data_IF_726766800600
#
_entry.id   IF_726766800600
#
_cell.length_a   1.000
_cell.length_b   1.000
_cell.length_c   1.000
_cell.angle_alpha   90.00
_cell.angle_beta   90.00
_cell.angle_gamma   90.00
#
_symmetry.space_group_name_H-M   'P 1'
#
loop_
_entity.id
_entity.type
_entity.pdbx_description
1 polymer ?
#
# COMPACT_ATOMS: atom_id res chain seq x y z
N UNK A 1 -12.33 -1.88 3.59
CA UNK A 1 -10.66 -2.59 3.38
C UNK A 1 -9.94 -2.81 4.30
N UNK A 2 -9.29 -3.24 4.88
CA UNK A 2 -8.05 -2.74 5.29
C UNK A 2 -6.88 -2.89 5.22
N UNK A 3 -6.54 -1.55 5.11
CA UNK A 3 -5.50 -1.10 5.05
C UNK A 3 -4.40 -0.57 5.98
N UNK A 4 -2.83 -0.72 5.83
CA UNK A 4 -1.98 -0.88 6.31
C UNK A 4 -1.16 0.90 6.00
N UNK A 5 -0.77 1.46 6.68
CA UNK A 5 -0.01 2.33 6.51
C UNK A 5 1.18 2.42 7.23
N UNK A 6 2.50 2.34 6.57
CA UNK A 6 3.96 2.48 7.34
C UNK A 6 4.70 4.01 7.17
N UNK A 7 4.31 4.31 8.14
CA UNK A 7 4.46 6.38 7.90
C UNK A 7 5.58 6.63 9.52
N UNK A 8 6.63 7.17 9.80
CA UNK A 8 7.07 7.31 10.62
C UNK A 8 6.71 9.01 11.10
N UNK A 9 6.02 9.62 10.21
CA UNK A 9 5.95 10.91 10.57
C UNK A 9 4.80 11.22 11.04
N UNK A 10 4.26 11.27 12.83
CA UNK A 10 2.99 11.29 13.35
C UNK A 10 1.83 11.84 12.80
N UNK A 11 2.44 13.12 12.36
CA UNK A 11 1.40 13.94 11.55
C UNK A 11 0.41 13.42 10.30
N UNK A 12 1.31 12.50 9.29
CA UNK A 12 0.95 12.39 8.05
C UNK A 12 0.55 11.12 8.04
N UNK A 13 0.95 10.21 9.03
CA UNK A 13 0.32 9.07 9.17
C UNK A 13 -1.18 9.20 10.37
N UNK A 14 -1.26 10.19 10.77
CA UNK A 14 -2.46 10.37 11.53
C UNK A 14 -3.59 11.12 10.61
N UNK A 15 -3.33 12.16 10.10
CA UNK A 15 -4.11 12.45 8.87
C UNK A 15 -4.40 11.51 7.44
N UNK A 16 -3.20 10.58 7.18
CA UNK A 16 -3.64 9.62 6.19
C UNK A 16 -4.73 9.03 6.87
N UNK A 17 -4.25 8.03 8.01
CA UNK A 17 -5.58 7.70 9.26
C UNK A 17 -6.91 7.91 9.24
N UNK A 18 -6.90 9.12 9.68
CA UNK A 18 -8.19 9.62 9.44
C UNK A 18 -9.04 9.66 8.41
N UNK A 19 -8.43 10.27 7.39
CA UNK A 19 -9.41 10.34 5.82
C UNK A 19 -9.18 8.91 5.76
N UNK A 20 -8.82 7.75 5.66
CA UNK A 20 -9.18 6.39 5.04
C UNK A 20 -10.32 5.90 5.75
N UNK A 21 -9.95 6.24 7.01
CA UNK A 21 -10.95 5.51 7.61
C UNK A 21 -12.39 6.38 7.43
N UNK A 22 -12.28 7.90 7.43
CA UNK A 22 -13.92 8.21 7.03
C UNK A 22 -14.64 7.75 5.50
N UNK A 23 -13.35 7.24 4.68
CA UNK A 23 -13.79 6.60 3.44
C UNK A 23 -14.24 5.13 3.41
N UNK A 24 -14.42 4.87 4.77
CA UNK A 24 -14.45 3.48 5.28
C UNK A 24 -13.65 2.53 5.39
N UNK A 25 -12.54 2.61 5.41
CA UNK A 25 -11.77 1.51 5.55
C UNK A 25 -11.50 1.58 6.78
N UNK A 26 -10.75 -0.13 7.64
CA UNK A 26 -9.87 -0.31 8.67
C UNK A 26 -8.78 0.24 8.59
N UNK A 27 -7.95 0.58 9.17
CA UNK A 27 -6.71 1.36 8.87
C UNK A 27 -5.42 0.56 9.94
N UNK A 28 -4.61 0.19 9.93
CA UNK A 28 -3.88 0.25 10.99
C UNK A 28 -2.29 1.25 10.50
N UNK A 29 -1.38 1.10 11.73
CA UNK A 29 -0.35 2.32 11.19
C UNK A 29 0.27 1.42 11.97
N UNK A 30 1.67 1.75 11.11
CA UNK A 30 3.23 1.17 11.78
C UNK A 30 4.03 2.75 11.85
N UNK A 31 4.86 2.85 12.72
CA UNK A 31 5.45 3.87 12.34
C UNK A 31 6.90 3.81 12.28
N UNK A 32 7.53 2.56 11.65
CA UNK A 32 8.75 2.14 11.57
C UNK A 32 9.24 0.67 10.50
N UNK A 33 9.78 0.76 9.54
CA UNK A 33 9.77 -0.44 8.61
C UNK A 33 10.25 -1.45 9.55
N UNK A 34 10.34 -2.10 10.66
CA UNK A 34 10.30 -3.37 10.90
C UNK A 34 9.12 -3.76 12.02
N UNK A 35 8.14 -3.21 12.22
CA UNK A 35 6.94 -2.99 12.79
C UNK A 35 5.84 -2.98 11.46
N UNK A 36 6.48 -2.35 10.49
CA UNK A 36 5.47 -1.88 9.32
C UNK A 36 5.22 -3.72 8.46
N UNK A 37 6.82 -4.49 8.60
CA UNK A 37 7.52 -5.43 7.65
C UNK A 37 6.31 -6.80 8.61
N UNK A 38 6.74 -6.73 9.99
CA UNK A 38 6.13 -7.39 10.78
C UNK A 38 4.23 -7.54 10.33
N UNK A 39 3.51 -6.59 10.49
CA UNK A 39 2.19 -6.43 10.19
C UNK A 39 2.17 -6.79 8.96
N UNK A 40 2.49 -6.64 7.89
CA UNK A 40 2.45 -6.94 6.77
C UNK A 40 2.39 -8.62 6.14
N UNK A 41 3.31 -9.13 7.18
CA UNK A 41 3.39 -10.79 6.86
C UNK A 41 2.79 -11.08 7.63
N UNK A 42 2.00 -10.23 8.96
CA UNK A 42 1.39 -11.19 9.81
C UNK A 42 -0.56 -11.07 9.00
N UNK A 43 -0.60 -9.72 8.81
CA UNK A 43 -2.15 -9.56 8.79
C UNK A 43 -2.54 -9.64 7.43
N UNK A 44 -4.00 -9.88 7.40
CA UNK A 44 -4.39 -9.50 5.92
C UNK A 44 -4.98 -8.38 5.31
N UNK A 45 -4.17 -7.83 4.97
CA UNK A 45 -4.35 -6.41 4.67
C UNK A 45 -4.50 -6.25 3.05
N UNK A 46 -5.82 -5.92 2.48
CA UNK A 46 -5.71 -5.34 0.94
C UNK A 46 -5.13 -4.29 0.48
N UNK A 47 -4.51 -3.64 0.88
CA UNK A 47 -3.27 -2.20 0.44
C UNK A 47 -3.01 -2.08 1.45
N UNK A 48 -1.14 -1.81 1.03
CA UNK A 48 -0.34 -1.18 1.74
C UNK A 48 -0.01 0.14 0.95
N UNK A 49 -0.31 1.51 2.46
CA UNK A 49 0.46 2.58 1.95
C UNK A 49 1.85 2.74 2.63
N UNK A 50 3.04 2.85 1.55
CA UNK A 50 4.68 2.75 2.76
C UNK A 50 5.80 3.62 2.31
N UNK A 51 5.83 4.14 2.84
CA UNK A 51 6.78 5.61 3.03
C UNK A 51 8.06 4.68 2.43
N UNK A 52 8.58 5.27 1.56
CA UNK A 52 10.22 4.59 1.09
C UNK A 52 10.99 5.24 2.21
N UNK A 53 11.11 6.53 3.23
CA UNK A 53 12.22 6.44 4.15
C UNK A 53 11.35 6.48 5.42
N UNK A 54 12.09 5.31 5.75
CA UNK A 54 11.16 4.42 7.40
C UNK A 54 12.57 4.65 8.31
N UNK A 55 12.47 4.87 9.55
CA UNK A 55 13.56 4.52 10.78
C UNK A 55 13.19 2.63 10.57
N UNK A 56 14.65 1.75 10.70
CA UNK A 56 14.78 0.87 10.89
C UNK A 56 15.17 0.04 9.40
N UNK A 57 14.02 -0.52 8.76
CA UNK A 57 14.24 -0.68 7.63
C UNK A 57 13.23 -0.12 6.52
N UNK A 58 14.42 0.79 5.38
CA UNK A 58 13.21 1.46 4.74
C UNK A 58 12.53 0.57 3.73
N UNK A 59 11.68 1.84 3.05
CA UNK A 59 10.43 1.41 1.97
C UNK A 59 10.93 0.53 1.55
N UNK A 60 11.61 0.49 0.49
CA UNK A 60 12.24 -0.94 -0.42
C UNK A 60 12.64 -1.95 -0.25
N UNK A 61 13.59 -1.70 0.85
CA UNK A 61 13.38 -2.80 1.52
C UNK A 61 12.96 -4.57 2.20
N UNK A 62 11.77 -3.46 2.63
CA UNK A 62 10.88 -3.73 3.15
C UNK A 62 9.83 -4.59 2.10
N UNK A 63 9.83 -3.85 1.07
CA UNK A 63 9.13 -4.54 0.16
C UNK A 63 9.72 -5.71 -0.78
N UNK A 64 10.99 -5.31 -0.61
CA UNK A 64 11.86 -6.61 -0.58
C UNK A 64 11.15 -7.84 -0.02
N UNK A 65 11.84 -7.58 1.34
CA UNK A 65 11.47 -8.57 2.41
C UNK A 65 9.68 -9.50 2.38
N UNK A 66 9.03 -8.89 1.81
CA UNK A 66 7.16 -8.99 1.72
C UNK A 66 7.34 -9.92 0.73
N UNK A 67 7.81 -8.89 -0.63
CA UNK A 67 7.38 -9.96 -1.72
C UNK A 67 7.35 -11.63 -2.09
N UNK A 68 8.66 -11.79 -1.69
CA UNK A 68 8.47 -13.59 -1.61
C UNK A 68 7.30 -14.49 -0.86
N UNK A 69 6.67 -13.62 0.09
CA UNK A 69 5.90 -14.74 0.98
C UNK A 69 4.19 -13.71 0.49
N UNK A 70 4.60 -12.17 0.36
CA UNK A 70 2.90 -12.04 0.14
C UNK A 70 2.69 -10.67 -1.37
N UNK A 71 1.94 -10.93 -2.17
CA UNK A 71 1.41 -9.87 -3.13
C UNK A 71 0.75 -8.85 -2.91
N UNK A 72 0.25 -8.21 -1.99
CA UNK A 72 -0.49 -7.23 -1.35
C UNK A 72 -0.08 -5.59 -2.32
N UNK A 73 -1.07 -5.29 -2.50
CA UNK A 73 -0.82 -4.00 -3.29
C UNK A 73 -0.07 -3.24 -2.98
N UNK A 74 0.97 -2.30 -3.00
CA UNK A 74 1.46 -1.27 -2.56
C UNK A 74 1.58 -0.14 -3.04
N UNK A 75 1.22 0.97 -2.52
CA UNK A 75 1.58 2.61 -3.01
C UNK A 75 2.78 2.88 -2.19
N UNK A 76 3.84 3.50 -2.90
CA UNK A 76 5.11 4.22 -2.26
C UNK A 76 4.60 5.03 -2.51
N UNK A 77 4.77 5.65 -0.90
CA UNK A 77 5.34 7.44 -0.96
C UNK A 77 6.55 7.95 -0.92
N UNK A 78 7.02 9.27 -1.41
CA UNK A 78 8.09 9.20 -1.50
C UNK A 78 8.44 11.14 -1.76
N UNK A 79 9.46 11.48 -1.18
CA UNK A 79 9.49 12.93 -1.38
C UNK A 79 10.57 12.56 -2.24
N UNK A 80 10.79 11.14 -3.13
CA UNK A 80 11.83 11.48 -4.51
C UNK A 80 11.25 11.49 -5.66
N UNK A 81 11.66 12.12 -6.41
CA UNK A 81 10.60 12.92 -7.67
C UNK A 81 11.36 12.03 -8.79
N UNK A 82 12.70 12.06 -8.95
CA UNK A 82 13.54 11.40 -9.98
C UNK A 82 12.96 10.16 -10.55
N UNK A 83 13.12 10.07 -12.42
CA UNK A 83 12.35 8.62 -12.90
C UNK A 83 13.40 7.63 -12.40
N UNK A 84 14.53 7.26 -12.02
CA UNK A 84 15.41 6.64 -10.96
C UNK A 84 14.67 6.05 -9.89
N UNK A 85 14.72 6.88 -9.29
CA UNK A 85 13.80 6.26 -7.50
C UNK A 85 12.67 5.53 -8.18
N UNK A 86 11.96 6.37 -9.06
CA UNK A 86 10.41 5.55 -9.49
C UNK A 86 10.52 4.06 -9.88
N UNK A 87 11.56 4.09 -10.82
CA UNK A 87 11.91 3.08 -11.68
C UNK A 87 12.23 2.04 -10.63
N UNK A 88 13.16 2.05 -9.66
CA UNK A 88 13.43 1.31 -8.35
C UNK A 88 12.41 0.97 -7.85
N UNK A 89 11.16 1.79 -7.26
CA UNK A 89 10.39 1.20 -6.86
C UNK A 89 9.48 0.54 -7.29
N UNK A 90 9.37 0.67 -8.41
CA UNK A 90 8.43 -0.20 -9.42
C UNK A 90 9.05 -1.34 -9.18
N UNK A 91 10.21 -1.48 -10.01
CA UNK A 91 11.30 -2.91 -9.66
C UNK A 91 11.37 -3.54 -8.46
N UNK A 92 11.21 -3.20 -7.62
CA UNK A 92 11.31 -3.83 -6.21
C UNK A 92 9.82 -4.36 -6.17
N UNK A 93 8.64 -3.97 -6.74
CA UNK A 93 7.03 -4.57 -6.63
C UNK A 93 6.38 -3.85 -6.24
N UNK A 94 6.40 -2.31 -6.15
CA UNK A 94 5.34 -1.47 -5.82
C UNK A 94 4.86 -1.49 -7.00
N UNK A 95 3.39 -1.49 -6.78
CA UNK A 95 2.27 -1.09 -7.49
C UNK A 95 2.07 0.37 -8.52
N UNK A 96 1.85 1.50 -7.31
CA UNK A 96 1.99 2.54 -7.83
C UNK A 96 2.79 3.42 -6.61
N UNK A 97 3.18 4.35 -6.96
CA UNK A 97 4.14 5.12 -6.92
C UNK A 97 3.41 6.97 -6.69
N UNK A 98 3.58 7.67 -5.98
CA UNK A 98 3.27 8.93 -5.30
C UNK A 98 3.84 9.45 -4.83
N UNK A 99 4.14 10.77 -5.30
CA UNK A 99 5.76 11.65 -4.89
C UNK A 99 4.72 12.98 -4.10
N UNK A 100 5.69 12.86 -2.59
CA UNK A 100 5.23 14.03 -1.93
C UNK A 100 5.56 15.31 -2.26
N UNK A 101 5.22 17.04 -1.79
CA UNK A 101 3.45 16.62 -1.04
C UNK A 101 2.39 16.19 -2.33
N UNK A 102 1.14 15.79 -2.01
CA UNK A 102 0.25 15.00 -2.71
C UNK A 102 -1.11 15.29 -2.13
N UNK A 103 -2.13 16.07 -3.00
CA UNK A 103 -3.17 16.02 -2.37
C UNK A 103 -3.64 14.38 -2.25
N UNK A 104 -4.35 14.62 -1.10
CA UNK A 104 -5.04 13.32 -0.38
C UNK A 104 -6.20 12.80 -1.45
N UNK A 105 -6.62 13.69 -2.12
CA UNK A 105 -7.98 12.55 -3.26
C UNK A 105 -7.52 11.80 -4.08
N UNK A 106 -5.79 11.94 -4.21
CA UNK A 106 -4.88 12.11 -5.15
C UNK A 106 -4.47 10.52 -4.65
N UNK A 107 -4.08 10.28 -3.65
CA UNK A 107 -3.75 9.05 -2.78
C UNK A 107 -5.49 8.09 -2.94
N UNK A 108 -6.65 8.58 -2.30
CA UNK A 108 -7.40 8.11 -2.65
C UNK A 108 -8.16 7.52 -3.77
N UNK A 109 -7.82 7.92 -5.17
CA UNK A 109 -8.31 7.66 -5.85
C UNK A 109 -7.53 6.48 -6.80
N UNK A 110 -5.99 6.93 -6.22
CA UNK A 110 -5.22 5.64 -6.83
C UNK A 110 -5.06 4.39 -5.52
N UNK A 111 -5.74 4.29 -4.25
CA UNK A 111 -6.00 3.21 -3.87
C UNK A 111 -7.40 2.46 -4.28
N UNK A 112 -8.50 3.32 -4.73
CA UNK A 112 -9.41 2.91 -4.96
C UNK A 112 -9.27 2.11 -6.68
N UNK A 113 -8.49 2.88 -7.62
CA UNK A 113 -8.27 1.51 -8.65
C UNK A 113 -6.97 0.76 -8.49
N UNK A 114 -6.43 0.63 -6.82
CA UNK A 114 -5.85 -0.74 -7.28
C UNK A 114 -6.44 -1.86 -5.96
N UNK A 115 -7.66 -1.52 -5.29
CA UNK A 115 -8.51 -2.36 -4.56
C UNK A 115 -9.63 -3.00 -6.14
N UNK A 116 -9.94 -1.59 -6.89
CA UNK A 116 -10.88 -2.15 -8.02
C UNK A 116 -10.08 -3.64 -8.66
N UNK A 117 -8.68 -3.51 -8.94
CA UNK A 117 -8.21 -4.25 -9.68
C UNK A 117 -8.12 -5.71 -9.45
N UNK A 118 -7.45 -5.45 -8.11
CA UNK A 118 -7.63 -6.65 -7.46
C UNK A 118 -8.54 -7.56 -7.07
N UNK A 119 -10.19 -6.87 -7.16
CA UNK A 119 -11.22 -7.81 -6.98
C UNK A 119 -11.47 -8.09 -8.26
N UNK A 120 -11.18 -7.64 -9.44
CA UNK A 120 -11.51 -8.03 -10.75
C UNK A 120 -10.44 -9.30 -10.69
N UNK A 121 -9.36 -9.31 -10.24
CA UNK A 121 -8.47 -10.28 -10.90
C UNK A 121 -8.43 -11.35 -9.76
N UNK A 122 -9.24 -11.24 -8.52
CA UNK A 122 -9.93 -12.72 -7.82
C UNK A 122 -10.72 -13.66 -8.77
N UNK A 123 -10.05 -15.05 -8.99
CA UNK A 123 -10.93 -16.24 -9.21
C UNK A 123 -12.07 -15.57 -8.81
N UNK A 124 -13.01 -15.67 -9.61
CA UNK A 124 -15.09 -15.94 -8.93
C UNK A 124 -14.69 -17.38 -9.11
N UNK A 125 -14.81 -17.82 -8.56
CA UNK A 125 -14.74 -18.87 -8.67
C UNK A 125 -15.37 -19.42 -8.90
N UNK A 126 -15.09 -18.91 -9.15
CA UNK A 126 -15.59 -19.47 -9.75
C UNK A 126 -15.87 -18.87 -10.57
N UNK A 127 -16.36 -18.74 -9.96
CA UNK A 127 -16.69 -18.40 -10.77
C UNK A 127 -16.86 -18.84 -10.89
N UNK A 128 -16.75 -18.45 -11.20
CA UNK A 128 -17.48 -18.42 -11.50
C UNK A 128 -17.92 -18.45 -11.87
N UNK A 129 -17.40 -18.41 -11.96
CA UNK A 129 -17.94 -18.04 -11.82
C UNK A 129 -19.03 -18.28 -12.44
N UNK A 130 -18.89 -18.28 -12.48
CA UNK A 130 -19.36 -17.81 -12.11
C UNK A 130 -19.63 -17.96 -12.59
N UNK A 131 -19.75 -17.57 -12.36
CA UNK A 131 -20.22 -17.44 -13.03
C UNK A 131 -20.49 -16.74 -13.29
N UNK A 132 -20.84 -17.02 -13.87
CA UNK A 132 -21.04 -16.54 -13.74
C UNK A 132 -21.77 -16.30 -14.13
N UNK A 133 -21.14 -16.69 -13.94
CA UNK A 133 -21.93 -15.95 -13.59
C UNK A 133 -22.07 -15.74 -13.96
N UNK A 134 -21.79 -15.91 -14.50
CA UNK A 134 -22.33 -15.80 -13.96
C UNK A 134 -21.85 -15.59 -13.85
#
# INVERSE_FOLDING_TARGET
>A
MKLLIVEDEAKLAGYLRKGLVEEGHVVEVASNGIDGLHLALEGRHDLIVLDSMLPGIDGLSLLAALRPSKQTPVIMLTARHRVEDRVQGLKAGADDYLVKPFAFSELVARIEVLLRRTARSTPVQGSALTLSLG
#
